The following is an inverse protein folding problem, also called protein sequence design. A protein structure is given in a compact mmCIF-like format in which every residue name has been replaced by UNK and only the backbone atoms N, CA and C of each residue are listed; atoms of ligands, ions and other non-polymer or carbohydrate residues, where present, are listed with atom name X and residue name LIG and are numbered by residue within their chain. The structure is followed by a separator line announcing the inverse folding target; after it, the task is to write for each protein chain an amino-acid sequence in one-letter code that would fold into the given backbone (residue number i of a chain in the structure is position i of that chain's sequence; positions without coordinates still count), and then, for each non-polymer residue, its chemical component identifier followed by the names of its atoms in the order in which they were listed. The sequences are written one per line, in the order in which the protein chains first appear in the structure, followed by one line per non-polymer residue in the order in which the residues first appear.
data_IF_369223833943
#
_entry.id   IF_369223833943
#
_cell.length_a   1.000
_cell.length_b   1.000
_cell.length_c   1.000
_cell.angle_alpha   90.00
_cell.angle_beta   90.00
_cell.angle_gamma   90.00
#
_symmetry.space_group_name_H-M   'P 1'
#
loop_
_entity.id
_entity.type
_entity.pdbx_description
1 polymer ?
#
# COMPACT_ATOMS: atom_id res chain seq x y z
N UNK A 1 -9.80 -9.52 -24.33
CA UNK A 1 -8.28 -9.32 -25.60
C UNK A 1 -6.94 -8.34 -24.55
N UNK A 2 -5.57 -9.42 -24.31
CA UNK A 2 -4.97 -8.41 -23.32
C UNK A 2 -4.46 -7.54 -23.56
N UNK A 3 -3.74 -6.49 -22.91
CA UNK A 3 -2.59 -5.45 -23.69
C UNK A 3 -1.26 -5.27 -22.90
N UNK A 4 -0.04 -5.56 -23.35
CA UNK A 4 0.79 -5.43 -23.30
C UNK A 4 1.04 -4.20 -22.60
N UNK A 5 2.06 -4.38 -21.33
CA UNK A 5 2.26 -3.31 -19.58
C UNK A 5 2.75 -2.35 -20.50
N UNK A 6 3.48 -1.90 -21.62
CA UNK A 6 4.21 -0.89 -22.10
C UNK A 6 3.45 -0.41 -22.92
N UNK A 7 1.99 -0.73 -23.07
CA UNK A 7 1.01 -0.25 -24.18
C UNK A 7 -0.12 0.45 -23.37
N UNK A 8 -0.43 -0.30 -21.93
CA UNK A 8 -1.26 0.48 -21.52
C UNK A 8 -1.60 1.92 -21.13
N UNK A 9 -2.47 2.18 -21.22
CA UNK A 9 -3.13 3.97 -21.28
C UNK A 9 -4.13 3.84 -20.04
N UNK A 10 -4.83 4.77 -18.99
CA UNK A 10 -5.34 5.16 -18.17
C UNK A 10 -6.69 4.81 -18.35
N UNK A 11 -7.11 5.29 -19.65
CA UNK A 11 -8.55 5.20 -19.92
C UNK A 11 -9.09 4.09 -20.52
N UNK A 12 -7.90 2.93 -20.46
CA UNK A 12 -8.49 1.48 -20.76
C UNK A 12 -7.94 0.52 -19.63
N UNK A 13 -6.95 1.16 -18.94
CA UNK A 13 -5.95 -0.11 -18.23
C UNK A 13 -6.37 0.39 -17.04
N UNK A 14 -7.02 1.76 -16.70
CA UNK A 14 -6.99 2.45 -15.47
C UNK A 14 -5.91 2.80 -14.52
N UNK A 15 -5.76 3.63 -13.59
CA UNK A 15 -4.52 4.41 -13.08
C UNK A 15 -3.22 3.48 -13.21
N UNK A 16 -3.04 2.24 -12.25
CA UNK A 16 -2.04 1.50 -12.18
C UNK A 16 -1.22 1.01 -13.23
N UNK A 17 -2.45 0.71 -14.54
CA UNK A 17 -1.75 0.08 -15.64
C UNK A 17 -1.18 1.18 -16.74
N UNK A 18 -1.96 2.15 -16.72
CA UNK A 18 -1.29 3.56 -17.43
C UNK A 18 -0.21 4.06 -16.79
N UNK A 19 -0.03 4.00 -15.54
CA UNK A 19 1.00 4.65 -14.48
C UNK A 19 2.13 3.62 -15.15
N UNK A 20 2.12 2.14 -14.98
CA UNK A 20 3.33 1.55 -15.11
C UNK A 20 3.78 1.60 -16.84
N UNK A 21 2.72 1.42 -17.53
CA UNK A 21 2.92 1.32 -19.22
C UNK A 21 3.90 2.88 -19.05
N UNK A 22 3.59 4.28 -18.74
CA UNK A 22 3.96 5.64 -19.19
C UNK A 22 5.37 5.18 -18.49
N UNK A 23 5.74 4.29 -17.21
CA UNK A 23 7.09 4.18 -16.94
C UNK A 23 8.01 3.23 -17.99
N UNK A 24 7.25 2.29 -18.05
CA UNK A 24 8.13 1.51 -19.42
C UNK A 24 8.36 2.11 -20.31
N UNK A 25 7.44 3.18 -21.13
CA UNK A 25 8.20 3.60 -22.18
C UNK A 25 9.00 5.08 -22.29
N UNK A 26 9.30 5.16 -20.61
CA UNK A 26 10.00 6.27 -20.32
C UNK A 26 11.22 5.56 -20.17
N UNK A 27 11.85 4.02 -20.25
CA UNK A 27 13.05 3.22 -20.16
C UNK A 27 13.18 3.49 -18.31
N UNK A 28 12.20 3.24 -18.06
CA UNK A 28 12.42 2.83 -15.99
C UNK A 28 11.93 1.50 -15.50
N UNK A 29 13.01 1.08 -14.74
CA UNK A 29 13.12 -0.69 -14.78
C UNK A 29 11.69 -1.39 -14.09
N UNK A 30 11.02 -1.43 -14.91
CA UNK A 30 9.54 -1.86 -14.40
C UNK A 30 9.82 -2.94 -15.14
N UNK A 31 8.93 -4.71 -14.19
CA UNK A 31 8.68 -5.94 -14.70
C UNK A 31 7.69 -5.86 -15.20
N UNK A 32 8.17 -6.96 -16.36
CA UNK A 32 6.81 -7.14 -17.84
C UNK A 32 6.20 -7.64 -17.45
N UNK A 33 5.33 -7.72 -17.75
CA UNK A 33 3.62 -8.10 -17.71
C UNK A 33 2.84 -7.55 -18.53
N UNK A 34 1.60 -7.81 -18.85
CA UNK A 34 0.04 -7.12 -19.57
C UNK A 34 -1.04 -6.79 -18.45
N UNK A 35 -1.98 -5.83 -19.23
CA UNK A 35 -2.86 -5.51 -18.74
C UNK A 35 -4.67 -6.14 -18.93
N UNK A 36 -5.28 -6.53 -18.28
CA UNK A 36 -6.56 -7.16 -18.82
C UNK A 36 -7.87 -5.73 -18.56
N UNK A 37 -8.24 -4.90 -19.91
CA UNK A 37 -8.42 -3.75 -19.80
C UNK A 37 -9.92 -3.83 -19.45
N UNK A 38 -10.54 -2.88 -19.24
CA UNK A 38 -11.59 -2.34 -18.62
C UNK A 38 -12.43 -2.99 -19.32
N UNK A 39 -12.58 -3.24 -20.89
CA UNK A 39 -13.16 -3.78 -22.36
C UNK A 39 -13.42 -5.12 -21.92
N UNK A 40 -12.42 -5.76 -21.16
CA UNK A 40 -12.41 -7.36 -20.65
C UNK A 40 -13.75 -7.66 -19.55
N UNK A 41 -13.98 -6.65 -18.58
CA UNK A 41 -14.56 -6.14 -17.58
C UNK A 41 -15.90 -6.44 -17.84
N UNK A 42 -16.61 -5.24 -18.70
CA UNK A 42 -17.71 -4.20 -18.95
C UNK A 42 -17.99 -6.10 -19.74
N UNK A 43 -17.29 -6.99 -20.71
CA UNK A 43 -17.88 -8.04 -21.87
C UNK A 43 -18.12 -8.80 -20.56
N UNK A 44 -17.34 -9.78 -19.93
CA UNK A 44 -17.95 -10.16 -18.63
C UNK A 44 -19.20 -10.13 -18.10
N UNK A 45 -19.43 -8.57 -17.53
CA UNK A 45 -20.32 -8.32 -16.38
C UNK A 45 -21.74 -8.25 -17.29
N UNK A 46 -21.67 -8.16 -18.92
CA UNK A 46 -22.75 -7.61 -19.61
C UNK A 46 -24.23 -8.25 -19.15
N UNK A 47 -24.41 -9.03 -19.20
CA UNK A 47 -25.18 -10.62 -18.72
C UNK A 47 -25.84 -10.26 -17.02
N UNK A 48 -25.65 -9.82 -16.32
CA UNK A 48 -25.31 -9.97 -14.78
C UNK A 48 -26.14 -8.03 -14.65
N UNK A 49 -26.93 -8.38 -13.58
CA UNK A 49 -27.88 -7.44 -13.27
C UNK A 49 -26.62 -6.82 -11.86
N UNK A 50 -26.08 -5.79 -11.92
CA UNK A 50 -25.38 -5.59 -11.05
C UNK A 50 -26.17 -4.44 -10.50
N UNK A 51 -27.36 -3.92 -11.01
CA UNK A 51 -27.77 -2.34 -10.31
C UNK A 51 -27.58 -1.20 -11.27
N UNK A 52 -28.31 -1.26 -12.38
CA UNK A 52 -27.92 -0.10 -13.33
C UNK A 52 -28.00 1.46 -13.30
N UNK A 53 -28.37 1.59 -11.27
CA UNK A 53 -28.60 2.88 -11.31
C UNK A 53 -27.91 3.28 -10.29
N UNK A 54 -27.19 4.47 -10.54
CA UNK A 54 -26.46 5.63 -10.15
C UNK A 54 -25.83 5.80 -8.77
N UNK A 55 -26.01 4.79 -7.69
CA UNK A 55 -25.60 4.87 -6.54
C UNK A 55 -25.26 3.10 -6.09
N UNK A 56 -24.58 2.54 -6.98
CA UNK A 56 -24.65 1.55 -6.80
C UNK A 56 -25.56 0.36 -6.89
N UNK A 57 -25.04 -0.96 -6.56
CA UNK A 57 -25.90 -2.33 -6.68
C UNK A 57 -26.62 -2.14 -5.70
N UNK A 58 -27.76 -2.55 -5.28
CA UNK A 58 -28.89 -2.57 -4.02
C UNK A 58 -28.55 -3.44 -3.09
N UNK A 59 -27.62 -4.49 -3.12
CA UNK A 59 -27.27 -5.38 -2.66
C UNK A 59 -25.78 -5.78 -3.27
N UNK A 60 -24.73 -4.92 -2.34
CA UNK A 60 -23.21 -5.07 -3.13
C UNK A 60 -22.54 -6.71 -3.11
N UNK A 61 -23.04 -6.95 -2.20
CA UNK A 61 -23.02 -8.37 -1.60
C UNK A 61 -23.25 -9.64 -2.47
N UNK A 62 -24.51 -9.25 -3.01
CA UNK A 62 -24.99 -10.37 -4.40
C UNK A 62 -23.94 -10.15 -5.74
N UNK A 63 -23.57 -8.63 -5.77
CA UNK A 63 -22.56 -8.25 -7.18
C UNK A 63 -21.49 -9.31 -7.05
N UNK A 64 -21.32 -8.72 -5.95
CA UNK A 64 -19.60 -9.64 -5.28
C UNK A 64 -19.81 -11.48 -5.75
N UNK A 65 -20.66 -12.13 -5.35
CA UNK A 65 -20.46 -13.42 -5.43
C UNK A 65 -21.17 -13.57 -6.84
N UNK A 66 -22.01 -13.01 -7.50
CA UNK A 66 -22.21 -13.20 -8.94
C UNK A 66 -20.72 -13.01 -9.78
N UNK A 67 -20.22 -11.87 -9.62
CA UNK A 67 -18.63 -11.48 -10.06
C UNK A 67 -17.77 -13.37 -9.87
N UNK A 68 -17.55 -13.25 -8.89
CA UNK A 68 -16.72 -14.62 -8.31
C UNK A 68 -17.53 -15.63 -8.94
N UNK A 69 -18.44 -16.22 -9.28
CA UNK A 69 -18.94 -16.95 -9.69
C UNK A 69 -19.51 -17.34 -11.27
N UNK A 70 -18.49 -16.15 -11.62
CA UNK A 70 -18.32 -15.91 -13.48
C UNK A 70 -17.55 -16.74 -13.82
N UNK A 71 -17.96 -17.96 -14.91
CA UNK A 71 -16.93 -18.56 -15.66
C UNK A 71 -16.28 -17.52 -17.11
N UNK A 72 -14.70 -17.34 -16.59
CA UNK A 72 -14.21 -17.07 -17.83
C UNK A 72 -14.17 -16.88 -19.00
N UNK A 73 -14.82 -16.43 -20.56
CA UNK A 73 -14.86 -16.65 -21.62
C UNK A 73 -13.74 -17.39 -22.04
N UNK A 74 -13.48 -18.64 -23.13
CA UNK A 74 -12.56 -19.17 -23.15
C UNK A 74 -11.50 -17.74 -24.33
N UNK A 75 -12.08 -16.97 -25.13
CA UNK A 75 -11.14 -16.57 -25.87
C UNK A 75 -10.29 -15.10 -24.18
N UNK A 76 -11.22 -14.92 -23.47
CA UNK A 76 -9.91 -14.45 -22.30
C UNK A 76 -9.29 -15.61 -21.38
N UNK A 77 -9.21 -16.28 -21.77
CA UNK A 77 -8.54 -17.59 -20.96
C UNK A 77 -7.53 -17.34 -21.76
N UNK A 78 -7.59 -17.71 -22.80
CA UNK A 78 -6.82 -18.56 -24.08
C UNK A 78 -5.78 -17.15 -24.18
N UNK A 79 -6.44 -15.83 -24.08
CA UNK A 79 -5.38 -14.57 -24.34
C UNK A 79 -4.44 -14.57 -22.70
N UNK A 80 -5.40 -14.75 -21.80
CA UNK A 80 -3.95 -14.75 -20.12
C UNK A 80 -2.94 -16.13 -20.19
N UNK A 81 -3.30 -17.43 -21.26
CA UNK A 81 -2.14 -18.05 -21.15
C UNK A 81 -1.42 -18.16 -22.12
N UNK A 82 -1.69 -17.07 -23.34
CA UNK A 82 -0.52 -16.37 -24.27
C UNK A 82 0.40 -15.68 -23.52
N UNK A 83 -0.29 -14.75 -22.73
CA UNK A 83 0.60 -13.73 -22.43
C UNK A 83 1.17 -14.32 -21.49
N UNK A 84 1.00 -15.63 -20.14
CA UNK A 84 1.57 -15.65 -19.42
C UNK A 84 3.02 -16.77 -19.73
N UNK A 85 2.77 -17.42 -21.07
CA UNK A 85 3.41 -17.65 -22.23
C UNK A 85 4.52 -16.96 -22.54
N UNK A 86 4.26 -15.76 -23.21
CA UNK A 86 5.02 -14.89 -23.35
C UNK A 86 6.27 -14.56 -22.45
N UNK A 87 5.23 -14.07 -21.26
CA UNK A 87 6.19 -13.91 -19.93
C UNK A 87 7.22 -15.34 -19.56
N UNK A 88 7.16 -16.40 -20.09
CA UNK A 88 7.85 -17.53 -19.72
C UNK A 88 7.25 -18.14 -18.61
N UNK A 89 5.95 -18.20 -18.46
CA UNK A 89 4.55 -18.87 -17.33
C UNK A 89 5.45 -18.51 -16.24
N UNK A 90 5.71 -17.64 -15.50
CA UNK A 90 6.43 -17.00 -14.15
C UNK A 90 5.50 -16.80 -13.12
N UNK A 91 5.89 -17.03 -12.02
CA UNK A 91 4.74 -16.14 -11.02
C UNK A 91 4.44 -15.18 -10.92
N UNK A 92 3.08 -14.47 -10.96
CA UNK A 92 3.04 -13.16 -10.87
C UNK A 92 2.46 -12.51 -10.29
N UNK A 93 2.33 -10.72 -10.04
CA UNK A 93 1.39 -10.50 -9.50
C UNK A 93 0.11 -9.87 -10.06
N UNK A 94 -1.26 -9.64 -9.52
CA UNK A 94 -2.53 -9.34 -10.30
C UNK A 94 -2.74 -8.86 -9.61
N UNK A 95 -3.04 -7.47 -9.84
CA UNK A 95 -3.19 -6.35 -9.58
C UNK A 95 -4.65 -5.56 -9.82
N UNK A 96 -5.41 -4.97 -9.03
CA UNK A 96 -6.32 -4.23 -9.55
C UNK A 96 -6.02 -2.88 -10.16
N UNK A 97 -6.64 -2.31 -10.85
CA UNK A 97 -6.10 -0.83 -12.03
C UNK A 97 -7.23 -0.32 -12.15
N UNK A 98 -8.24 0.62 -11.26
CA UNK A 98 -9.56 0.71 -11.30
C UNK A 98 -9.06 2.41 -11.83
N UNK A 99 -9.86 3.37 -12.67
CA UNK A 99 -10.08 4.42 -13.21
C UNK A 99 -9.73 5.76 -12.28
N UNK A 100 -10.17 5.18 -11.05
CA UNK A 100 -9.85 6.51 -9.50
C UNK A 100 -8.81 5.32 -9.37
N UNK A 101 -7.99 5.11 -9.23
CA UNK A 101 -7.13 4.38 -8.61
C UNK A 101 -5.77 4.89 -8.74
N UNK A 102 -4.78 5.60 -8.16
CA UNK A 102 -3.63 5.79 -7.96
C UNK A 102 -3.80 7.44 -8.70
N UNK A 103 -4.51 8.10 -8.21
CA UNK A 103 -4.82 9.27 -8.97
C UNK A 103 -4.58 10.68 -7.54
N UNK A 104 -4.16 12.14 -7.38
CA UNK A 104 -3.78 12.72 -6.74
C UNK A 104 -5.05 13.32 -5.41
N UNK A 105 -6.37 12.66 -5.78
CA UNK A 105 -7.00 13.26 -4.41
C UNK A 105 -7.54 12.33 -3.24
N UNK A 106 -7.20 10.77 -3.72
CA UNK A 106 -6.57 9.89 -2.33
C UNK A 106 -6.12 8.93 -2.30
N UNK A 107 -5.26 8.23 -1.35
CA UNK A 107 -4.69 7.12 -1.75
C UNK A 107 -5.03 5.89 -2.12
N UNK A 108 -6.44 5.66 -1.88
CA UNK A 108 -7.12 4.55 -2.59
C UNK A 108 -6.76 3.23 -2.42
N UNK A 109 -5.53 3.61 -1.66
CA UNK A 109 -4.60 2.19 -0.88
C UNK A 109 -5.31 1.17 -0.21
N UNK A 110 -5.08 0.12 -0.83
CA UNK A 110 -5.80 -1.27 -0.28
C UNK A 110 -7.67 -1.10 -0.61
N UNK A 111 -7.99 -0.41 -1.37
CA UNK A 111 -9.67 -0.47 -1.63
C UNK A 111 -9.57 -1.33 -2.21
N UNK A 112 -9.48 -1.89 -2.90
CA UNK A 112 -9.09 -3.39 -3.50
C UNK A 112 -8.06 -4.42 -4.06
N UNK A 113 -8.53 -5.17 -4.06
CA UNK A 113 -7.56 -6.74 -4.04
C UNK A 113 -6.36 -6.76 -4.87
N UNK A 114 -5.07 -7.25 -4.54
CA UNK A 114 -4.21 -7.58 -5.35
C UNK A 114 -3.82 -8.94 -4.58
N UNK A 115 -3.25 -9.79 -5.57
CA UNK A 115 -2.98 -11.09 -5.55
C UNK A 115 -1.36 -11.53 -5.89
N UNK A 116 -0.64 -11.90 -5.20
CA UNK A 116 0.77 -12.14 -5.42
C UNK A 116 1.38 -13.73 -5.40
N UNK A 117 2.08 -13.97 -6.25
CA UNK A 117 2.68 -14.96 -6.31
C UNK A 117 1.85 -15.87 -7.21
N UNK A 118 0.79 -15.65 -8.03
CA UNK A 118 -0.10 -16.13 -8.50
C UNK A 118 0.87 -17.01 -9.68
N UNK A 119 0.10 -18.32 -9.93
CA UNK A 119 0.52 -19.39 -10.95
C UNK A 119 -0.24 -19.92 -12.29
N UNK A 120 -0.33 -19.87 -13.73
CA UNK A 120 -0.60 -20.58 -14.27
C UNK A 120 -2.28 -20.26 -14.62
N UNK A 121 -2.66 -20.09 -16.02
CA UNK A 121 -3.69 -19.44 -16.43
C UNK A 121 -4.46 -19.44 -15.97
N UNK A 122 -5.20 -20.81 -14.75
CA UNK A 122 -6.19 -20.72 -14.19
C UNK A 122 -6.45 -19.95 -12.83
N UNK A 123 -4.68 -20.36 -12.50
CA UNK A 123 -5.16 -19.36 -11.05
C UNK A 123 -5.07 -17.87 -10.89
N UNK A 124 -4.60 -17.23 -12.78
CA UNK A 124 -4.87 -16.04 -12.83
C UNK A 124 -6.36 -15.41 -13.43
N UNK A 125 -6.87 -16.12 -14.02
CA UNK A 125 -8.34 -16.34 -14.23
C UNK A 125 -8.81 -15.88 -12.82
N UNK A 126 -8.41 -17.03 -11.76
CA UNK A 126 -9.36 -16.35 -10.65
C UNK A 126 -8.96 -15.39 -9.89
N UNK A 127 -7.79 -14.80 -9.79
CA UNK A 127 -7.24 -13.66 -9.23
C UNK A 127 -8.06 -12.51 -9.94
N UNK A 128 -8.02 -12.81 -11.52
CA UNK A 128 -8.68 -11.47 -12.27
C UNK A 128 -10.09 -11.25 -11.62
N UNK A 129 -11.04 -12.69 -11.53
CA UNK A 129 -12.13 -12.62 -11.29
C UNK A 129 -12.32 -11.90 -9.85
N UNK A 130 -11.55 -12.18 -9.10
CA UNK A 130 -11.43 -11.77 -7.48
C UNK A 130 -10.88 -10.27 -7.41
N UNK A 131 -10.27 -9.80 -8.44
CA UNK A 131 -9.67 -8.35 -8.60
C UNK A 131 -11.48 -7.06 -8.93
N UNK A 132 -12.09 -8.08 -9.79
CA UNK A 132 -13.30 -7.35 -10.31
C UNK A 132 -14.39 -7.46 -9.43
N UNK A 133 -14.42 -8.68 -8.33
CA UNK A 133 -15.26 -8.46 -7.49
C UNK A 133 -15.12 -7.62 -6.26
N UNK A 134 -14.07 -7.49 -6.29
CA UNK A 134 -13.21 -6.14 -5.42
C UNK A 134 -14.17 -4.87 -5.19
N UNK A 135 -14.61 -4.32 -6.53
CA UNK A 135 -14.98 -3.87 -6.68
C UNK A 135 -16.53 -3.18 -5.66
N UNK A 136 -16.79 -4.48 -5.17
CA UNK A 136 -18.06 -4.78 -4.78
C UNK A 136 -17.86 -4.88 -3.15
N UNK A 137 -16.45 -4.97 -2.70
CA UNK A 137 -16.04 -5.10 -1.24
C UNK A 137 -16.98 -3.76 -0.43
N UNK A 138 -17.05 -4.22 1.04
CA UNK A 138 -17.33 -3.32 2.11
C UNK A 138 -16.46 -2.31 1.85
N UNK A 139 -15.10 -2.42 1.64
CA UNK A 139 -13.98 -0.80 1.29
C UNK A 139 -14.28 -0.67 0.40
N UNK A 140 -14.67 -1.22 -0.97
CA UNK A 140 -15.00 0.17 -1.97
C UNK A 140 -16.09 0.80 -1.70
N UNK A 141 -17.06 0.24 -1.68
CA UNK A 141 -18.52 0.88 -1.18
C UNK A 141 -18.48 2.24 -0.33
N UNK A 142 -17.52 2.05 1.11
CA UNK A 142 -17.15 2.79 2.24
C UNK A 142 -16.57 4.17 1.47
N UNK A 143 -15.42 3.61 0.25
CA UNK A 143 -14.97 4.71 -0.50
C UNK A 143 -15.36 5.56 -1.01
N UNK A 144 -16.96 5.23 -1.49
CA UNK A 144 -17.61 5.69 -3.09
C UNK A 144 -18.62 6.73 -2.04
N UNK A 145 -19.15 6.26 -0.82
CA UNK A 145 -19.99 7.11 -0.22
C UNK A 145 -18.98 8.62 0.43
N UNK A 146 -18.40 8.31 0.28
CA UNK A 146 -17.14 9.30 0.99
C UNK A 146 -17.01 10.55 -0.17
N UNK A 147 -17.30 10.27 -1.17
CA UNK A 147 -17.01 11.50 -1.88
C UNK A 147 -15.96 11.56 -2.58
N UNK A 148 -15.16 10.14 -2.00
CA UNK A 148 -13.41 10.13 -2.70
C UNK A 148 -13.13 9.58 -4.06
N UNK A 149 -14.54 8.91 -4.58
CA UNK A 149 -14.78 8.35 -6.05
C UNK A 149 -15.37 9.27 -7.15
N UNK A 150 -14.30 10.00 -8.42
CA UNK A 150 -14.97 10.02 -9.19
C UNK A 150 -16.45 9.96 -10.25
N UNK A 151 -17.09 10.36 -10.40
CA UNK A 151 -18.51 9.58 -10.40
C UNK A 151 -18.23 9.27 -11.68
N UNK A 152 -18.49 8.34 -12.13
CA UNK A 152 -18.48 7.34 -13.69
C UNK A 152 -18.77 8.65 -14.51
N UNK A 153 -18.31 8.86 -15.49
CA UNK A 153 -18.25 9.76 -16.59
C UNK A 153 -18.82 9.47 -17.79
N UNK A 154 -19.22 8.05 -17.83
CA UNK A 154 -19.14 7.02 -18.96
C UNK A 154 -20.38 6.52 -18.48
N UNK A 155 -21.47 6.93 -17.82
CA UNK A 155 -22.51 6.51 -17.47
C UNK A 155 -22.92 4.74 -17.17
N UNK A 156 -21.88 3.52 -17.52
CA UNK A 156 -21.86 2.03 -17.39
C UNK A 156 -21.68 1.69 -16.29
N UNK A 157 -21.23 2.65 -15.16
CA UNK A 157 -20.80 1.86 -13.26
C UNK A 157 -19.56 1.61 -13.12
N UNK A 158 -19.02 1.04 -12.52
CA UNK A 158 -17.60 1.21 -12.23
C UNK A 158 -17.05 -0.55 -13.07
N UNK A 159 -15.92 0.40 -13.07
CA UNK A 159 -15.04 -0.70 -14.23
C UNK A 159 -13.57 -1.09 -13.67
N UNK A 160 -13.05 -2.33 -13.61
CA UNK A 160 -11.43 -2.46 -13.12
C UNK A 160 -10.91 -3.27 -14.36
N UNK A 161 -10.28 -2.70 -14.83
CA UNK A 161 -8.95 -3.01 -15.51
C UNK A 161 -7.91 -3.83 -14.38
N UNK A 162 -7.22 -5.32 -14.68
CA UNK A 162 -6.53 -5.63 -14.11
C UNK A 162 -5.05 -5.76 -14.70
N UNK A 163 -4.02 -5.69 -13.65
CA UNK A 163 -2.27 -5.78 -14.22
C UNK A 163 -2.13 -7.04 -13.91
N UNK A 164 -1.14 -7.82 -14.63
CA UNK A 164 -0.45 -9.44 -14.90
C UNK A 164 0.87 -8.64 -14.85
N UNK A 165 1.51 -8.59 -13.28
CA UNK A 165 3.13 -8.39 -13.41
C UNK A 165 3.71 -9.32 -13.41
N UNK A 166 5.13 -9.67 -13.74
CA UNK A 166 5.76 -11.05 -13.26
C UNK A 166 5.76 -10.73 -11.83
N UNK A 167 6.21 -11.34 -11.20
CA UNK A 167 6.29 -11.71 -9.66
C UNK A 167 7.86 -11.46 -9.27
N UNK A 168 8.37 -10.78 -8.44
CA UNK A 168 9.68 -11.16 -8.22
C UNK A 168 9.88 -11.29 -6.52
N UNK A 169 10.92 -12.33 -6.60
CA UNK A 169 11.69 -12.74 -5.14
C UNK A 169 12.46 -11.60 -4.88
N UNK A 170 11.93 -10.66 -4.48
CA UNK A 170 12.74 -9.16 -3.64
C UNK A 170 13.90 -9.90 -2.28
N UNK A 171 14.86 -9.26 -2.74
CA UNK A 171 15.81 -9.62 -1.38
C UNK A 171 15.52 -8.62 -0.30
N UNK A 172 15.03 -7.21 -0.98
CA UNK A 172 14.93 -6.08 -0.32
C UNK A 172 13.65 -5.84 -1.14
N UNK A 173 13.28 -4.85 -0.37
CA UNK A 173 12.26 -4.11 -1.06
C UNK A 173 11.49 -2.70 0.03
N UNK A 174 10.70 -1.95 -0.31
CA UNK A 174 10.06 -0.89 0.27
C UNK A 174 9.28 0.49 -0.26
N UNK A 175 9.38 1.44 0.15
CA UNK A 175 8.42 2.52 -0.35
C UNK A 175 9.52 3.90 -0.48
N UNK A 176 9.36 4.74 -0.98
CA UNK A 176 10.09 5.91 -1.34
C UNK A 176 9.16 7.17 -1.39
N UNK A 177 9.29 8.14 -0.91
CA UNK A 177 8.57 9.29 -1.02
C UNK A 177 9.44 10.80 -2.14
N UNK A 178 9.28 10.85 -3.40
CA UNK A 178 9.69 11.71 -3.84
C UNK A 178 9.74 13.20 -3.33
N UNK A 179 10.54 14.06 -3.42
CA UNK A 179 10.94 15.83 -2.49
C UNK A 179 9.25 16.27 -3.08
N UNK A 180 8.49 16.95 -1.80
CA UNK A 180 7.68 17.76 -2.27
C UNK A 180 7.85 19.18 -2.48
N UNK A 181 9.12 19.71 -2.12
CA UNK A 181 9.90 20.66 -2.40
C UNK A 181 11.26 20.90 -2.33
N UNK A 182 12.06 22.24 -3.06
CA UNK A 182 12.98 22.17 -3.39
C UNK A 182 13.73 22.01 -1.90
N UNK A 183 14.94 21.54 -2.15
CA UNK A 183 15.63 21.34 -0.46
C UNK A 183 15.20 19.84 0.36
N UNK A 184 14.17 19.59 0.33
CA UNK A 184 13.74 18.33 0.68
C UNK A 184 14.26 17.20 0.60
N UNK A 185 14.76 16.11 1.01
CA UNK A 185 15.17 14.85 0.74
C UNK A 185 14.06 13.87 0.38
N UNK A 186 14.25 12.90 -0.57
CA UNK A 186 14.27 11.75 -0.39
C UNK A 186 14.06 11.05 0.49
N UNK A 187 12.14 10.79 0.85
CA UNK A 187 12.71 9.62 2.07
C UNK A 187 12.14 8.22 1.30
N UNK A 188 12.77 7.49 2.16
CA UNK A 188 12.98 5.83 1.90
C UNK A 188 12.97 4.83 3.13
N UNK A 189 11.86 4.34 2.56
CA UNK A 189 11.65 2.71 3.62
C UNK A 189 11.98 1.85 2.93
N UNK A 190 12.87 1.09 3.71
CA UNK A 190 13.45 -0.40 3.20
C UNK A 190 12.90 -1.32 4.40
N UNK A 191 12.65 -2.69 3.91
CA UNK A 191 12.92 -3.93 4.59
C UNK A 191 13.63 -5.36 3.61
N UNK A 192 13.82 -6.53 4.45
CA UNK A 192 13.83 -7.45 3.92
C UNK A 192 12.75 -7.96 3.22
N UNK A 193 13.26 -8.92 1.65
CA UNK A 193 12.00 -9.72 1.40
C UNK A 193 11.34 -8.59 0.66
N UNK A 194 9.54 -9.16 0.36
CA UNK A 194 8.54 -8.78 -0.74
C UNK A 194 7.56 -7.44 0.06
N UNK A 195 7.72 -6.49 -0.44
CA UNK A 195 7.09 -5.31 0.04
C UNK A 195 5.67 -5.45 0.94
N UNK A 196 4.55 -5.78 0.48
CA UNK A 196 3.65 -5.99 1.27
C UNK A 196 4.32 -5.86 2.78
N UNK A 197 5.14 -6.26 3.56
CA UNK A 197 5.07 -6.28 4.57
C UNK A 197 5.69 -4.47 5.41
N UNK A 198 6.22 -4.19 4.26
CA UNK A 198 6.76 -2.34 4.68
C UNK A 198 5.48 -1.34 4.42
N UNK A 199 4.64 -1.97 3.26
CA UNK A 199 3.21 -1.02 2.94
C UNK A 199 2.32 -1.44 4.03
N UNK A 200 1.89 -2.68 4.29
CA UNK A 200 1.08 -3.01 5.56
C UNK A 200 1.89 -2.98 7.23
N UNK A 201 3.05 -2.19 6.90
CA UNK A 201 3.66 -1.71 8.26
C UNK A 201 3.68 -2.82 9.27
N UNK A 202 3.95 -4.35 8.75
CA UNK A 202 3.85 -5.50 9.93
C UNK A 202 5.45 -5.61 10.10
N UNK A 203 6.17 -4.42 9.57
CA UNK A 203 7.60 -4.66 10.23
C UNK A 203 8.08 -3.34 10.23
N UNK A 204 8.92 -2.58 11.29
CA UNK A 204 9.44 -1.49 11.33
C UNK A 204 10.41 -1.41 10.47
N UNK A 205 10.35 -0.73 9.22
CA UNK A 205 11.19 -0.97 8.04
C UNK A 205 12.62 0.06 8.73
N UNK A 206 13.68 -0.14 7.96
CA UNK A 206 14.72 0.86 7.95
C UNK A 206 14.63 2.26 7.23
N UNK A 207 14.94 3.42 7.93
CA UNK A 207 14.63 4.71 7.09
C UNK A 207 15.90 5.40 6.16
N UNK A 208 16.01 5.89 5.62
CA UNK A 208 16.21 6.79 4.46
C UNK A 208 16.26 8.07 4.21
N UNK A 209 17.05 8.96 4.40
CA UNK A 209 17.05 10.02 3.96
C UNK A 209 17.86 10.91 2.38
N UNK A 210 17.66 10.65 1.26
CA UNK A 210 18.68 10.87 0.13
C UNK A 210 18.51 12.67 0.29
N UNK A 211 19.42 13.54 0.44
CA UNK A 211 19.83 14.90 -0.08
C UNK A 211 19.98 15.07 -1.72
N UNK A 212 19.35 16.26 -2.43
CA UNK A 212 20.12 16.50 -3.33
C UNK A 212 21.21 16.43 -3.99
N UNK A 213 22.16 16.45 -3.21
CA UNK A 213 23.70 15.95 -3.57
C UNK A 213 24.17 14.79 -3.06
N UNK A 214 23.68 13.87 -3.23
CA UNK A 214 23.63 12.58 -2.84
C UNK A 214 24.15 12.30 -1.46
N UNK A 215 24.17 12.86 -0.08
CA UNK A 215 24.39 12.51 0.99
C UNK A 215 23.05 11.70 1.77
N UNK A 216 23.43 10.60 2.13
CA UNK A 216 22.62 9.73 2.96
C UNK A 216 22.66 9.91 4.33
N UNK A 217 21.50 9.84 5.12
CA UNK A 217 21.39 9.62 6.31
C UNK A 217 20.53 8.43 6.46
N UNK A 218 20.91 7.42 7.48
CA UNK A 218 19.78 6.13 7.97
C UNK A 218 19.95 5.84 8.94
N UNK A 219 18.77 5.37 9.28
CA UNK A 219 18.71 4.74 10.67
C UNK A 219 17.69 3.48 10.09
N UNK A 220 18.71 2.14 10.09
CA UNK A 220 18.59 1.06 10.54
C UNK A 220 17.75 0.41 11.45
N UNK A 221 16.59 -0.23 11.48
CA UNK A 221 15.68 -0.65 12.27
C UNK A 221 16.17 -2.35 12.75
N UNK A 222 15.50 -2.50 13.89
CA UNK A 222 15.08 -4.30 13.97
C UNK A 222 14.39 -4.74 13.04
N UNK A 223 14.49 -5.46 12.11
CA UNK A 223 13.52 -6.33 11.02
C UNK A 223 13.55 -7.70 11.47
N UNK A 224 12.56 -7.96 12.54
CA UNK A 224 12.60 -9.49 12.80
C UNK A 224 11.96 -10.47 12.03
N UNK A 225 11.09 -10.17 11.11
CA UNK A 225 10.26 -10.79 10.16
C UNK A 225 10.90 -10.26 9.02
N UNK A 226 10.47 -11.51 7.94
CA UNK A 226 10.30 -11.02 6.31
C UNK A 226 9.27 -11.60 5.27
N UNK A 227 8.58 -11.07 4.83
CA UNK A 227 7.84 -11.86 3.95
C UNK A 227 8.33 -12.17 2.69
N UNK A 228 8.83 -13.67 2.33
CA UNK A 228 8.96 -14.67 0.73
C UNK A 228 7.90 -15.12 0.35
N UNK A 229 8.47 -15.84 -0.95
CA UNK A 229 7.36 -16.50 -2.01
C UNK A 229 7.89 -17.76 -1.69
N UNK A 230 7.49 -19.00 -1.32
CA UNK A 230 7.55 -20.25 -1.24
C UNK A 230 6.71 -20.85 -2.14
N UNK A 231 6.88 -21.06 -3.30
CA UNK A 231 6.26 -21.71 -4.51
C UNK A 231 4.62 -20.91 -5.33
N UNK A 232 3.55 -21.01 -4.40
CA UNK A 232 2.47 -19.98 -5.04
C UNK A 232 2.03 -19.37 -3.59
N UNK A 233 2.73 -19.63 -2.58
CA UNK A 233 2.34 -19.06 -0.99
C UNK A 233 3.41 -18.20 -0.78
N UNK A 234 2.81 -17.15 -0.24
CA UNK A 234 3.53 -15.85 0.36
C UNK A 234 3.72 -16.59 2.11
N UNK A 235 4.93 -16.38 2.82
CA UNK A 235 5.64 -17.14 4.07
C UNK A 235 6.16 -16.55 4.46
N UNK A 236 5.87 -16.27 6.09
CA UNK A 236 6.51 -15.36 6.93
C UNK A 236 7.43 -15.94 7.52
N UNK A 237 8.79 -15.61 7.50
CA UNK A 237 9.93 -15.73 7.85
C UNK A 237 10.68 -15.03 8.79
N UNK A 238 11.80 -15.99 9.65
CA UNK A 238 12.42 -15.15 10.91
C UNK A 238 13.49 -14.29 10.24
N UNK A 239 13.61 -13.25 9.86
CA UNK A 239 15.51 -12.69 10.33
C UNK A 239 16.43 -13.25 11.71
N UNK A 240 17.21 -13.55 11.10
CA UNK A 240 18.28 -14.15 12.12
C UNK A 240 18.70 -12.96 12.66
N UNK A 241 19.05 -13.10 14.22
CA UNK A 241 19.48 -11.74 14.66
C UNK A 241 20.40 -11.40 14.29
N UNK A 242 21.63 -11.66 13.91
CA UNK A 242 22.64 -11.34 13.34
C UNK A 242 22.60 -10.22 12.33
N UNK A 243 21.47 -10.35 11.60
CA UNK A 243 21.07 -9.28 10.42
C UNK A 243 20.60 -8.56 11.12
N UNK A 244 19.36 -8.50 11.86
CA UNK A 244 17.68 -7.92 12.03
C UNK A 244 18.11 -6.70 11.91
N UNK A 245 18.96 -5.80 12.57
CA UNK A 245 19.72 -4.83 12.56
C UNK A 245 20.35 -4.02 11.37
N UNK A 246 20.96 -4.58 10.54
CA UNK A 246 21.51 -4.15 9.58
C UNK A 246 20.45 -3.61 8.32
N UNK A 247 21.07 -2.55 7.99
CA UNK A 247 20.44 -2.11 6.51
C UNK A 247 20.16 -3.10 5.48
N UNK A 248 19.19 -2.81 5.37
CA UNK A 248 18.71 -3.92 4.02
C UNK A 248 18.79 -3.22 2.84
N UNK A 249 18.95 -2.02 2.35
CA UNK A 249 19.73 -1.83 0.91
C UNK A 249 21.20 -0.83 1.21
N UNK A 250 22.40 -0.70 0.76
CA UNK A 250 23.12 0.23 0.91
C UNK A 250 22.92 1.88 0.52
N UNK A 251 24.15 2.49 0.83
CA UNK A 251 23.65 3.61 0.20
C UNK A 251 23.50 3.78 -1.27
N UNK A 252 24.54 3.29 -1.71
CA UNK A 252 24.63 3.59 -3.52
C UNK A 252 22.95 2.54 -4.41
N UNK A 253 22.16 1.95 -3.29
CA UNK A 253 21.59 2.00 -3.70
C UNK A 253 20.06 2.29 -3.07
N UNK A 254 20.48 3.60 -2.40
CA UNK A 254 19.65 4.36 -2.04
C UNK A 254 19.51 5.29 -2.83
N UNK A 255 20.35 6.46 -3.22
CA UNK A 255 20.94 7.47 -3.95
C UNK A 255 20.46 6.77 -5.03
N UNK A 256 20.39 5.56 -5.85
CA UNK A 256 19.48 4.94 -7.25
C UNK A 256 18.57 5.27 -6.88
N UNK A 257 17.98 5.19 -6.03
CA UNK A 257 16.12 4.46 -5.69
C UNK A 257 15.96 6.57 -5.95
N UNK A 258 16.42 7.23 -5.54
CA UNK A 258 16.45 9.21 -5.33
C UNK A 258 16.51 9.17 -6.77
N UNK A 259 17.37 8.81 -7.43
CA UNK A 259 17.58 9.43 -8.79
C UNK A 259 16.21 8.89 -9.93
N UNK A 260 15.80 7.27 -9.49
CA UNK A 260 14.98 6.99 -10.27
C UNK A 260 13.57 8.05 -9.88
N UNK A 261 13.28 7.73 -8.76
CA UNK A 261 12.55 9.06 -7.95
C UNK A 261 11.91 10.19 -8.53
N UNK A 262 13.03 10.61 -8.64
CA UNK A 262 13.18 12.10 -9.59
C UNK A 262 12.95 11.95 -10.69
N UNK A 263 13.55 10.95 -11.96
CA UNK A 263 13.02 10.76 -12.79
C UNK A 263 11.23 10.61 -13.10
N UNK A 264 10.88 9.11 -12.05
CA UNK A 264 9.62 9.04 -12.12
C UNK A 264 8.36 10.83 -11.86
N UNK A 265 9.08 11.23 -10.72
CA UNK A 265 7.98 12.70 -10.34
C UNK A 265 8.25 13.59 -11.45
N UNK A 266 9.48 14.16 -12.05
CA UNK A 266 9.52 14.80 -13.52
C UNK A 266 8.56 14.28 -14.43
N UNK A 267 8.65 12.82 -14.97
CA UNK A 267 7.56 12.27 -15.74
C UNK A 267 5.99 12.53 -15.37
N UNK A 268 5.26 12.53 -14.17
CA UNK A 268 4.66 12.28 -13.24
C UNK A 268 3.77 13.59 -13.35
N UNK A 269 4.55 14.37 -13.47
CA UNK A 269 3.81 16.16 -12.89
C UNK A 269 4.20 16.23 -11.04
N UNK A 270 4.49 15.98 -10.61
CA UNK A 270 4.54 16.30 -9.43
C UNK A 270 5.23 15.02 -7.98
N UNK A 271 5.54 15.27 -6.67
CA UNK A 271 5.65 13.96 -6.02
C UNK A 271 5.00 13.18 -6.05
N UNK A 272 5.77 11.90 -6.02
CA UNK A 272 4.85 10.21 -6.20
C UNK A 272 5.79 9.72 -4.77
N UNK A 273 4.82 8.74 -4.57
CA UNK A 273 4.70 7.77 -3.92
C UNK A 273 5.01 6.38 -4.50
N UNK A 274 6.11 5.59 -4.40
CA UNK A 274 6.82 4.77 -5.08
C UNK A 274 6.58 3.71 -4.49
N UNK A 275 6.53 2.32 -4.98
CA UNK A 275 7.01 0.99 -4.09
C UNK A 275 8.18 0.65 -5.17
N UNK A 276 8.72 -0.40 -4.93
CA UNK A 276 10.40 -0.54 -5.24
C UNK A 276 10.36 -1.88 -4.65
N UNK A 277 11.13 -2.77 -5.44
CA UNK A 277 11.94 -4.29 -4.93
C UNK A 277 13.25 -3.87 -5.73
N UNK A 278 14.36 -4.27 -4.63
CA UNK A 278 15.89 -5.12 -5.35
C UNK A 278 15.33 -6.86 -5.40
N UNK A 279 15.43 -7.23 -6.86
CA UNK A 279 16.19 -8.57 -7.05
C UNK A 279 16.98 -9.16 -7.96
N UNK A 280 18.06 -9.90 -7.77
CA UNK A 280 19.03 -10.62 -9.16
C UNK A 280 20.09 -9.17 -8.72
N UNK A 281 20.13 -7.91 -7.57
CA UNK A 281 21.20 -7.06 -7.73
C UNK A 281 20.54 -6.25 -8.49
N UNK A 282 19.23 -5.97 -8.98
CA UNK A 282 19.10 -4.67 -9.51
C UNK A 282 17.60 -4.19 -8.61
N UNK A 283 17.65 -2.90 -9.21
CA UNK A 283 16.42 -2.11 -8.67
C UNK A 283 14.63 -2.41 -9.37
N UNK A 284 13.85 -2.30 -8.77
CA UNK A 284 12.75 -2.56 -9.81
C UNK A 284 11.33 -1.45 -9.41
N UNK A 285 10.92 -0.61 -10.72
CA UNK A 285 9.47 -0.29 -9.79
C UNK A 285 8.80 -0.65 -9.98
N UNK A 286 7.94 -1.06 -8.76
CA UNK A 286 6.67 -1.85 -8.79
C UNK A 286 5.27 -1.02 -9.16
N UNK A 287 5.19 0.26 -8.01
CA UNK A 287 3.69 0.88 -8.79
C UNK A 287 4.63 2.47 -8.45
N UNK A 288 3.92 3.69 -9.12
CA UNK A 288 4.18 4.95 -8.61
C UNK A 288 2.81 5.11 -8.33
N UNK A 289 2.72 6.29 -7.72
CA UNK A 289 1.11 7.53 -7.68
C UNK A 289 1.95 8.60 -6.83
N UNK A 290 0.67 10.10 -6.96
CA UNK A 290 1.02 11.17 -6.66
C UNK A 290 1.02 10.59 -5.05
N UNK A 291 1.84 11.66 -4.20
CA UNK A 291 1.61 11.71 -2.86
C UNK A 291 0.35 12.24 -2.32
N UNK A 292 -0.57 11.72 -1.45
CA UNK A 292 -1.65 12.38 -0.66
C UNK A 292 -1.42 13.03 0.01
N UNK A 293 -0.83 12.64 0.95
CA UNK A 293 -0.48 12.89 2.22
C UNK A 293 1.10 12.54 2.68
N UNK A 294 1.99 14.26 2.40
CA UNK A 294 3.33 14.51 2.37
C UNK A 294 3.47 13.94 4.59
N UNK A 295 4.56 13.38 4.51
CA UNK A 295 5.53 12.99 5.49
C UNK A 295 5.63 14.15 6.44
N UNK A 296 5.28 14.47 7.92
CA UNK A 296 5.75 15.59 8.42
C UNK A 296 7.26 15.97 8.27
N UNK A 297 7.61 16.88 7.96
CA UNK A 297 9.19 17.48 7.95
C UNK A 297 9.95 16.50 9.51
N UNK A 298 10.93 15.93 8.81
CA UNK A 298 11.79 15.58 10.02
C UNK A 298 12.47 16.58 10.68
N UNK A 299 11.63 16.36 12.13
CA UNK A 299 12.24 17.47 13.28
C UNK A 299 13.23 17.17 13.76
N UNK A 300 14.38 17.59 14.81
CA UNK A 300 15.42 16.89 15.60
C UNK A 300 14.66 16.03 15.83
N UNK A 301 15.48 15.13 16.45
CA UNK A 301 15.10 14.27 17.54
C UNK A 301 14.74 14.57 18.52
N UNK A 302 13.66 14.16 18.93
CA UNK A 302 13.48 14.63 21.31
C UNK A 302 14.48 14.37 21.92
N UNK A 303 15.21 15.44 22.37
CA UNK A 303 16.34 15.47 23.36
C UNK A 303 15.58 14.10 24.15
N UNK A 304 16.51 13.47 24.81
CA UNK A 304 15.82 12.44 25.86
C UNK A 304 15.61 12.96 26.85
N UNK A 305 16.01 13.80 27.49
CA UNK A 305 16.28 14.73 28.48
C UNK A 305 14.65 15.56 28.37
N UNK A 306 13.99 15.19 27.50
CA UNK A 306 12.35 16.26 26.96
C UNK A 306 11.57 15.28 26.96
N UNK A 307 11.91 13.86 26.86
CA UNK A 307 11.05 12.99 27.20
C UNK A 307 10.34 12.76 28.37
N UNK A 308 8.84 12.68 28.27
CA UNK A 308 8.32 12.38 30.01
C UNK A 308 8.79 11.10 30.49
N UNK A 309 9.02 10.72 31.80
CA UNK A 309 9.53 9.74 32.27
C UNK A 309 8.51 8.39 32.64
N UNK A 310 8.48 7.61 31.82
CA UNK A 310 7.90 6.43 31.71
C UNK A 310 6.91 6.62 30.33
N UNK A 311 7.60 7.63 29.55
CA UNK A 311 6.95 7.50 28.52
C UNK A 311 7.08 6.47 27.23
N UNK A 312 6.50 5.75 26.72
CA UNK A 312 6.86 5.08 25.19
C UNK A 312 7.29 5.88 23.97
N UNK A 313 8.24 5.74 23.47
CA UNK A 313 8.69 6.24 21.97
C UNK A 313 8.59 5.76 21.09
N UNK A 314 8.05 6.36 19.90
CA UNK A 314 7.74 5.77 18.67
C UNK A 314 8.37 6.60 17.41
N UNK A 315 7.92 6.37 16.40
CA UNK A 315 8.12 7.20 15.47
C UNK A 315 6.72 8.32 15.35
N UNK A 316 7.11 9.58 14.93
CA UNK A 316 5.86 10.17 14.16
C UNK A 316 5.77 9.72 13.47
N UNK A 317 4.22 9.77 13.28
CA UNK A 317 3.93 9.67 11.83
C UNK A 317 2.87 10.32 11.51
N UNK A 318 2.22 11.13 12.10
CA UNK A 318 1.12 12.69 12.11
C UNK A 318 0.91 13.01 13.21
N UNK A 319 1.08 14.38 13.20
CA UNK A 319 1.03 15.38 13.86
C UNK A 319 0.49 15.86 14.94
N UNK A 320 0.13 16.48 15.92
CA UNK A 320 -0.70 16.44 16.71
C UNK A 320 -0.69 15.95 18.22
N UNK A 321 -1.78 16.34 19.71
CA UNK A 321 -1.35 15.49 20.54
C UNK A 321 -2.89 15.25 20.99
N UNK A 322 -3.24 14.31 21.58
CA UNK A 322 -4.07 13.78 21.88
C UNK A 322 -4.68 13.10 23.37
N UNK A 323 -5.43 13.37 24.00
CA UNK A 323 -5.61 12.51 25.33
C UNK A 323 -7.14 11.50 25.13
N UNK A 324 -6.95 10.03 24.83
CA UNK A 324 -7.74 9.23 25.07
C UNK A 324 -7.55 8.12 25.58
N UNK A 325 -8.88 7.44 25.65
CA UNK A 325 -8.63 5.57 26.23
C UNK A 325 -7.80 5.21 25.32
N UNK A 326 -7.22 4.11 25.58
CA UNK A 326 -6.56 3.49 25.12
C UNK A 326 -7.46 1.91 24.54
N UNK A 327 -7.59 1.82 23.28
CA UNK A 327 -8.28 0.59 22.77
C UNK A 327 -7.26 -0.39 21.93
N UNK A 328 -7.21 -1.47 23.16
CA UNK A 328 -6.42 -2.33 22.09
C UNK A 328 -6.59 -3.58 21.12
N UNK A 329 -6.42 -3.54 19.93
CA UNK A 329 -7.01 -4.00 19.26
C UNK A 329 -6.08 -4.98 18.27
N UNK A 330 -6.29 -6.05 18.44
CA UNK A 330 -5.22 -7.32 18.12
C UNK A 330 -5.73 -7.73 16.28
N UNK A 331 -6.96 -7.62 15.87
CA UNK A 331 -7.54 -8.05 14.68
C UNK A 331 -8.96 -7.89 14.79
N UNK A 332 -9.42 -8.14 13.55
CA UNK A 332 -11.05 -8.02 13.11
C UNK A 332 -11.74 -8.40 14.14
N UNK A 333 -11.51 -9.38 15.15
CA UNK A 333 -12.39 -9.72 16.30
C UNK A 333 -12.83 -8.68 17.36
N UNK A 334 -11.65 -7.51 17.39
CA UNK A 334 -11.90 -6.56 18.15
C UNK A 334 -12.67 -5.09 17.71
N UNK A 335 -12.50 -5.10 16.48
CA UNK A 335 -13.39 -4.23 15.87
C UNK A 335 -14.32 -3.38 16.14
N UNK A 336 -15.51 -4.13 16.73
CA UNK A 336 -16.88 -4.04 17.64
C UNK A 336 -16.70 -3.14 19.19
N UNK A 337 -15.26 -3.46 19.38
CA UNK A 337 -14.95 -2.82 20.59
C UNK A 337 -14.61 -0.99 20.77
N UNK A 338 -14.48 -0.86 19.48
CA UNK A 338 -13.79 0.57 19.11
C UNK A 338 -14.81 1.65 19.75
N UNK A 339 -14.98 2.82 20.13
CA UNK A 339 -15.64 3.38 19.96
C UNK A 339 -14.97 5.05 19.30
N UNK A 340 -16.18 5.95 19.26
CA UNK A 340 -15.50 7.21 18.82
C UNK A 340 -14.61 7.98 19.48
N UNK A 341 -13.36 8.44 19.41
CA UNK A 341 -12.76 9.15 20.37
C UNK A 341 -11.74 8.04 21.04
N UNK A 342 -11.88 6.85 21.09
CA UNK A 342 -10.34 6.05 21.26
C UNK A 342 -8.84 6.40 20.54
N UNK A 343 -8.09 6.03 21.14
CA UNK A 343 -6.98 5.87 20.99
C UNK A 343 -6.22 4.29 20.27
N UNK A 344 -6.85 4.40 19.14
CA UNK A 344 -6.17 2.77 18.22
C UNK A 344 -5.15 2.55 18.92
N UNK A 345 -4.45 1.02 19.88
CA UNK A 345 -3.60 0.91 19.86
C UNK A 345 -3.29 -0.92 19.12
N UNK A 346 -2.38 -0.81 18.50
CA UNK A 346 -2.62 -2.33 17.29
C UNK A 346 -1.21 -2.62 17.18
N UNK A 347 -0.85 -3.81 17.14
CA UNK A 347 0.29 -4.42 16.39
C UNK A 347 1.05 -3.70 15.25
N UNK A 348 0.06 -3.65 14.07
CA UNK A 348 -0.26 -3.12 12.77
C UNK A 348 -1.41 -2.67 12.34
N UNK A 349 -1.59 -1.70 11.36
CA UNK A 349 -3.24 -1.54 10.34
C UNK A 349 -2.83 -1.94 8.88
N UNK A 350 -3.65 -3.03 8.66
CA UNK A 350 -4.04 -2.80 6.88
C UNK A 350 -5.27 -2.03 6.55
N UNK A 351 -5.82 -2.09 5.26
CA UNK A 351 -6.79 -1.53 4.71
C UNK A 351 -7.90 -1.99 5.29
N UNK A 352 -8.57 -2.79 6.02
CA UNK A 352 -9.37 -3.33 6.93
C UNK A 352 -9.75 -2.38 8.03
N UNK A 353 -9.27 -1.68 8.31
CA UNK A 353 -8.73 -0.90 9.64
C UNK A 353 -8.68 0.18 9.05
N UNK A 354 -9.21 0.78 7.86
CA UNK A 354 -9.47 2.08 7.57
C UNK A 354 -10.72 3.02 8.45
N UNK A 355 -12.05 2.49 8.64
CA UNK A 355 -13.63 2.63 9.04
C UNK A 355 -12.95 3.26 10.33
N UNK A 356 -11.87 2.33 11.25
CA UNK A 356 -11.11 2.37 13.20
C UNK A 356 -10.96 3.65 12.77
N UNK A 357 -10.09 4.02 12.01
CA UNK A 357 -9.11 5.63 11.92
C UNK A 357 -9.52 6.66 11.42
N UNK A 358 -11.14 6.31 11.10
CA UNK A 358 -12.05 7.48 10.97
C UNK A 358 -12.39 7.98 11.96
N UNK A 359 -12.81 6.83 12.97
CA UNK A 359 -13.71 7.14 14.38
C UNK A 359 -12.58 7.39 15.30
N UNK A 360 -11.19 7.38 15.11
CA UNK A 360 -10.10 6.58 16.42
C UNK A 360 -9.37 8.34 16.48
N UNK A 361 -9.74 8.89 17.59
CA UNK A 361 -8.77 10.37 18.16
C UNK A 361 -7.19 10.25 18.04
N UNK A 362 -6.45 9.04 17.80
CA UNK A 362 -5.32 8.67 17.96
C UNK A 362 -5.04 7.84 17.81
N UNK A 363 -3.35 7.48 17.10
CA UNK A 363 -3.13 5.55 16.39
C UNK A 363 -2.02 5.13 17.02
N UNK A 364 -1.56 4.50 17.48
CA UNK A 364 -0.31 3.68 18.16
C UNK A 364 -0.26 2.58 17.81
N UNK A 365 0.95 2.15 17.04
CA UNK A 365 1.32 0.66 16.37
C UNK A 365 2.53 0.35 17.09
N UNK A 366 2.79 -1.11 17.33
CA UNK A 366 4.33 -2.10 17.33
C UNK A 366 5.09 -1.76 16.35
N UNK A 367 4.58 -1.53 15.43
CA UNK A 367 5.46 -1.89 14.01
C UNK A 367 4.90 -0.78 12.99
N UNK A 368 6.06 -0.76 11.80
CA UNK A 368 5.39 0.07 10.56
C UNK A 368 6.44 1.29 11.07
N UNK A 369 6.42 2.13 9.69
CA UNK A 369 7.03 3.42 9.61
C UNK A 369 6.23 4.75 9.23
N UNK A 370 6.72 5.73 8.66
CA UNK A 370 6.12 6.98 8.08
C UNK A 370 5.18 6.58 6.83
N UNK A 371 5.89 5.95 6.26
CA UNK A 371 5.50 5.55 4.93
C UNK A 371 4.32 4.43 4.63
N UNK A 372 3.95 3.89 5.86
CA UNK A 372 2.76 2.45 6.40
C UNK A 372 1.80 2.98 5.91
N UNK A 373 0.64 2.30 5.73
CA UNK A 373 -0.49 2.26 5.61
C UNK A 373 -0.85 3.01 7.26
N UNK A 374 -1.28 2.84 8.01
CA UNK A 374 -1.19 3.30 9.26
C UNK A 374 -0.81 5.28 9.11
N UNK A 375 0.30 5.36 9.11
CA UNK A 375 0.68 6.59 8.72
C UNK A 375 -0.20 7.68 7.69
N UNK A 376 0.13 6.66 6.19
CA UNK A 376 -0.87 7.77 5.59
C UNK A 376 -2.09 8.43 6.08
N UNK A 377 -3.09 7.23 5.91
CA UNK A 377 -4.43 7.26 6.87
C UNK A 377 -4.46 8.35 7.83
N UNK A 378 -3.56 8.05 8.95
CA UNK A 378 -3.78 8.81 10.09
C UNK A 378 -3.36 10.45 9.54
N UNK A 379 -2.53 10.73 9.04
CA UNK A 379 -2.37 11.72 7.94
C UNK A 379 -3.52 12.55 7.16
N UNK A 380 -4.10 12.14 6.44
CA UNK A 380 -5.13 12.03 4.79
C UNK A 380 -6.37 12.31 6.50
N UNK A 381 -6.74 11.63 7.57
CA UNK A 381 -7.79 11.85 8.87
C UNK A 381 -7.37 13.30 9.68
N UNK A 382 -5.94 14.04 9.52
CA UNK A 382 -5.17 15.01 10.81
C UNK A 382 -5.31 13.67 12.03
N UNK A 383 -5.39 12.57 12.26
CA UNK A 383 -5.28 12.22 13.90
C UNK A 383 -4.12 12.12 14.10
N UNK A 384 -3.43 12.39 15.02
CA UNK A 384 -2.11 12.22 16.24
C UNK A 384 -1.54 10.71 15.62
N UNK A 385 -0.78 10.22 15.17
CA UNK A 385 -0.02 9.18 15.63
C UNK A 385 1.16 8.62 15.53
N UNK A 386 1.79 7.69 16.24
CA UNK A 386 2.82 6.99 16.75
C UNK A 386 3.04 5.35 16.47
N UNK A 387 4.08 5.50 15.96
CA UNK A 387 4.49 4.34 15.12
C UNK A 387 5.91 3.60 15.69
N UNK A 388 5.70 2.45 15.29
CA UNK A 388 7.12 0.65 15.47
C UNK A 388 7.09 1.46 17.06
N UNK A 389 6.03 1.39 18.14
CA UNK A 389 6.65 1.28 19.65
C UNK A 389 6.30 0.39 20.03
N UNK A 390 7.46 -0.36 20.53
CA UNK A 390 7.88 -2.12 20.85
C UNK A 390 7.21 -2.48 22.26
N UNK A 391 6.30 -3.60 21.87
CA UNK A 391 5.37 -4.05 22.86
C UNK A 391 4.18 -3.65 23.11
N UNK A 392 4.22 -2.39 22.59
CA UNK A 392 3.06 -1.30 23.00
C UNK A 392 1.43 -1.74 23.34
N UNK A 393 0.99 -3.09 22.79
CA UNK A 393 -0.26 -3.65 23.13
C UNK A 393 0.05 -4.55 24.18
N UNK A 394 1.22 -4.91 24.70
CA UNK A 394 1.44 -5.60 26.19
C UNK A 394 1.67 -4.51 27.10
N UNK A 395 2.50 -3.50 26.67
CA UNK A 395 2.53 -2.11 27.71
C UNK A 395 1.71 -1.28 28.49
N UNK A 396 0.81 -0.92 27.51
CA UNK A 396 -0.73 -0.33 27.75
C UNK A 396 -1.19 -1.50 28.05
N UNK A 397 -2.61 -0.47 28.79
CA UNK A 397 -3.47 -1.38 29.83
C UNK A 397 -4.41 -0.66 28.63
N UNK A 398 -6.12 -2.24 28.05
CA UNK A 398 -6.75 -1.51 27.79
C UNK A 398 -7.73 -0.88 28.78
N UNK A 399 -8.16 0.11 28.17
CA UNK A 399 -9.20 1.19 28.99
C UNK A 399 -8.45 2.32 29.96
N UNK A 400 -6.90 2.00 29.44
CA UNK A 400 -6.45 3.33 30.37
C UNK A 400 -6.25 4.32 29.74
N UNK A 401 -6.36 5.68 30.60
CA UNK A 401 -6.25 6.71 29.49
C UNK A 401 -4.69 7.24 29.45
N UNK A 402 -4.60 7.35 28.43
CA UNK A 402 -3.03 7.70 27.51
C UNK A 402 -3.28 9.14 26.33
N UNK A 403 -2.12 9.48 26.67
CA UNK A 403 -1.83 11.09 25.40
C UNK A 403 -1.04 10.98 24.43
N UNK A 404 -1.51 10.74 23.43
CA UNK A 404 -0.03 10.33 22.00
C UNK A 404 0.60 11.81 21.75
N UNK A 405 0.87 12.06 21.58
CA UNK A 405 1.84 12.62 21.44
C UNK A 405 2.83 12.48 19.52
N UNK A 406 1.75 13.02 18.66
CA UNK A 406 2.51 12.11 17.41
C UNK A 406 3.24 12.82 16.75
N UNK A 407 3.69 14.45 17.55
CA UNK A 407 4.91 15.36 17.60
C UNK A 407 5.78 14.88 17.40
N UNK A 408 6.08 14.90 18.65
CA UNK A 408 7.25 14.64 19.78
C UNK A 408 7.41 13.10 19.23
N UNK A 409 6.43 12.05 18.61
CA UNK A 409 6.35 10.29 18.84
C UNK A 409 6.31 9.75 20.13
N UNK A 410 5.88 10.27 21.36
CA UNK A 410 5.48 9.86 22.61
C UNK A 410 3.95 9.48 22.81
N UNK A 411 4.23 8.28 23.76
CA UNK A 411 2.80 7.78 24.41
C UNK A 411 3.03 7.83 26.08
N UNK A 412 2.28 8.59 26.30
CA UNK A 412 2.18 8.40 28.11
C UNK A 412 1.00 8.09 28.40
N UNK A 413 0.84 6.83 29.50
CA UNK A 413 0.00 6.69 30.69
C UNK A 413 -0.48 7.71 31.45
N UNK A 414 -1.48 8.62 31.49
CA UNK A 414 -2.14 8.95 32.68
C UNK A 414 -2.62 8.26 33.81
#
# INVERSE_FOLDING_TARGET
MIVPLEEAAADTCGGKGGALGALLRAGLPVPDGFVVPFAAYLAAVRGLDLGRHTAGPDDPAAARRAIEALTVDAGLAAALARGLGALGDPPVAVRSSAADEDTGRSSAAGRYESFLAVRGADGVAEAVRACWASLFSPRAAAGRESGDGSGDRSGDGPAMAVVVQRHLDAEASGVMFTPGGPGEPTGIEASWGLGPSVVGGTVTPDSYRVAADGSVVRTPADKRTRLDREGARLVVRNVPAGVRGRAAIDDATAVRLARLGARIAALRGGPQDVEWAVADGRVWILQARPVTAAPPPAGPPVPAADVPSGALVGTPGSRGAVTGTARIVRGPGDFARVLPGDVLVCPFTDPAWTPLLRIAAGVVTETGGVLSHAAIVAREHAIPAVLGVPDVTSRLRDGALVTVDGTAGTVTAT
#
